data_IF_255836601885
#
_entry.id   IF_255836601885
#
_cell.length_a   1.000
_cell.length_b   1.000
_cell.length_c   1.000
_cell.angle_alpha   90.00
_cell.angle_beta   90.00
_cell.angle_gamma   90.00
#
_symmetry.space_group_name_H-M   'P 1'
#
loop_
_entity.id
_entity.type
_entity.pdbx_description
1 polymer ?
#
# COMPACT_ATOMS: atom_id res chain seq x y z
N UNK A 1 22.28 11.91 24.62
CA UNK A 1 22.13 11.46 24.20
C UNK A 1 20.60 11.23 23.93
N UNK A 2 19.96 11.84 23.41
CA UNK A 2 18.16 11.43 23.10
C UNK A 2 17.59 10.21 22.05
N UNK A 3 17.25 9.52 22.65
CA UNK A 3 17.25 8.29 21.70
C UNK A 3 15.72 9.31 20.26
N UNK A 4 16.81 9.31 19.13
CA UNK A 4 15.94 9.85 18.07
C UNK A 4 14.89 8.80 17.99
N UNK A 5 13.59 9.77 17.94
CA UNK A 5 12.03 8.84 17.56
C UNK A 5 12.24 9.14 16.57
N UNK A 6 11.69 8.05 15.58
CA UNK A 6 11.41 7.56 14.27
C UNK A 6 10.17 7.63 14.11
N UNK A 7 9.57 8.93 13.07
CA UNK A 7 8.25 8.81 12.61
C UNK A 7 8.31 8.08 11.35
N UNK A 8 7.53 7.08 10.97
CA UNK A 8 7.36 6.48 9.97
C UNK A 8 5.66 6.46 9.70
N UNK A 9 5.86 6.65 8.50
CA UNK A 9 4.45 6.98 8.12
C UNK A 9 3.43 5.37 7.31
N UNK A 10 2.62 4.97 8.20
CA UNK A 10 2.38 4.34 8.21
C UNK A 10 1.19 3.62 6.44
N UNK A 11 1.89 3.05 5.94
CA UNK A 11 0.89 2.40 4.95
C UNK A 11 1.35 3.82 3.73
N UNK A 12 2.25 5.03 4.08
CA UNK A 12 1.88 6.16 3.70
C UNK A 12 1.31 7.33 4.80
N UNK A 13 1.06 8.52 3.64
CA UNK A 13 -0.41 9.19 4.40
C UNK A 13 -1.50 8.97 4.43
N UNK A 14 -1.81 7.24 4.56
CA UNK A 14 -3.06 6.94 4.70
C UNK A 14 -4.57 7.60 5.03
N UNK A 15 -4.46 8.40 5.88
CA UNK A 15 -5.31 9.33 6.24
C UNK A 15 -5.61 10.72 5.06
N UNK A 16 -4.90 10.84 4.10
CA UNK A 16 -4.88 11.60 3.41
C UNK A 16 -5.35 11.38 2.03
N UNK A 17 -4.67 9.67 1.95
CA UNK A 17 -4.22 9.03 0.20
C UNK A 17 -4.64 7.47 0.71
N UNK A 18 -5.41 7.44 -0.67
CA UNK A 18 -5.49 5.75 -0.38
C UNK A 18 -3.98 5.03 -0.02
N UNK A 19 -4.17 4.34 1.15
CA UNK A 19 -3.16 3.54 1.86
C UNK A 19 -2.28 2.51 0.75
N UNK A 20 -1.08 2.29 1.23
CA UNK A 20 -0.36 1.61 0.15
C UNK A 20 -0.33 2.25 -1.54
N UNK A 21 -0.67 3.17 -1.54
CA UNK A 21 -0.22 4.06 -3.11
C UNK A 21 0.86 4.80 -3.16
N UNK A 22 1.33 5.33 -4.70
CA UNK A 22 2.36 6.17 -4.63
C UNK A 22 1.84 7.78 -3.82
N UNK A 23 0.28 8.06 -4.45
CA UNK A 23 -0.28 9.19 -3.92
C UNK A 23 0.08 9.18 -2.16
N UNK A 24 0.10 8.33 -1.69
CA UNK A 24 -0.45 8.15 -0.03
C UNK A 24 1.89 8.39 0.25
N UNK A 25 2.25 7.75 -0.66
CA UNK A 25 3.85 8.12 -0.51
C UNK A 25 4.00 9.57 -0.91
N UNK A 26 3.70 9.87 -1.64
CA UNK A 26 4.13 11.70 -2.04
C UNK A 26 3.52 12.58 -1.20
N UNK A 27 2.23 12.19 -0.45
CA UNK A 27 1.58 13.05 0.39
C UNK A 27 2.32 12.73 1.97
N UNK A 28 3.08 11.55 2.24
CA UNK A 28 3.75 11.75 3.58
C UNK A 28 4.79 12.17 3.50
N UNK A 29 5.60 12.50 2.05
CA UNK A 29 6.92 12.82 1.82
C UNK A 29 6.74 14.50 1.87
N UNK A 30 5.44 14.92 1.37
CA UNK A 30 4.99 16.23 1.12
C UNK A 30 4.93 16.46 2.85
N UNK A 31 4.52 15.94 3.37
CA UNK A 31 4.03 16.21 5.25
C UNK A 31 5.68 16.27 5.86
N UNK A 32 6.93 16.11 5.15
CA UNK A 32 7.58 15.93 6.13
C UNK A 32 7.94 14.20 6.84
N UNK A 33 7.53 13.72 6.41
CA UNK A 33 7.63 12.05 6.70
C UNK A 33 9.30 11.94 5.82
N UNK A 34 10.45 11.26 6.83
CA UNK A 34 11.35 10.91 6.60
C UNK A 34 11.47 9.15 6.00
N UNK A 35 10.50 8.53 6.24
CA UNK A 35 10.43 6.86 6.24
C UNK A 35 8.79 6.74 6.31
N UNK A 36 8.84 5.95 5.11
CA UNK A 36 7.36 5.39 4.90
C UNK A 36 7.24 3.64 5.08
N UNK A 37 6.16 3.15 5.94
CA UNK A 37 6.16 1.77 6.06
C UNK A 37 5.02 1.76 4.68
N UNK A 38 5.27 -0.26 4.10
CA UNK A 38 4.47 -0.49 3.15
C UNK A 38 3.82 -1.74 3.70
N UNK A 39 3.20 -2.32 3.23
CA UNK A 39 2.64 -3.96 3.15
C UNK A 39 2.90 -4.34 2.21
N UNK A 40 3.16 -5.85 1.69
CA UNK A 40 3.55 -6.70 0.73
C UNK A 40 2.92 -8.20 0.85
N UNK A 41 2.38 -8.51 -0.44
CA UNK A 41 1.72 -9.90 -0.65
C UNK A 41 2.28 -10.53 -1.77
N UNK A 42 1.89 -12.05 -1.97
CA UNK A 42 2.54 -12.25 -3.29
C UNK A 42 1.08 -12.25 -4.52
N UNK A 43 1.66 -11.73 -5.59
CA UNK A 43 0.15 -12.27 -6.64
C UNK A 43 0.25 -13.56 -7.05
N UNK A 44 -0.68 -14.17 -7.79
CA UNK A 44 -0.62 -15.84 -7.86
C UNK A 44 0.28 -16.45 -9.21
N UNK A 45 1.11 -15.45 -9.72
CA UNK A 45 2.20 -15.96 -10.82
C UNK A 45 3.78 -15.50 -9.83
N UNK A 46 3.74 -15.34 -8.62
CA UNK A 46 4.45 -15.05 -7.54
C UNK A 46 5.47 -13.95 -7.37
N UNK A 47 4.81 -12.72 -8.24
CA UNK A 47 5.31 -11.21 -8.23
C UNK A 47 4.65 -10.68 -6.31
N UNK A 48 5.82 -9.79 -6.08
CA UNK A 48 5.53 -9.14 -5.05
C UNK A 48 4.80 -7.60 -5.60
N UNK A 49 3.39 -7.89 -4.71
CA UNK A 49 2.49 -6.43 -5.01
C UNK A 49 2.41 -5.64 -3.84
N UNK A 50 2.20 -4.69 -3.52
CA UNK A 50 1.75 -3.69 -2.60
C UNK A 50 0.30 -3.61 -2.17
N UNK A 51 -0.03 -4.46 -0.98
CA UNK A 51 -0.91 -4.47 -0.82
C UNK A 51 -1.64 -5.06 0.59
N UNK A 52 -2.51 -4.02 1.83
CA UNK A 52 -2.38 -4.59 3.39
C UNK A 52 -3.30 -6.20 3.14
N UNK A 53 -4.26 -6.02 2.60
CA UNK A 53 -5.38 -6.88 3.35
C UNK A 53 -4.90 -8.49 2.65
N UNK A 54 -5.21 -9.71 3.29
CA UNK A 54 -5.00 -10.98 2.32
C UNK A 54 -6.27 -10.71 1.46
N UNK A 55 -7.37 -10.61 1.46
CA UNK A 55 -8.64 -10.25 0.34
C UNK A 55 -8.60 -8.89 -0.24
N UNK A 56 -8.86 -8.92 -1.43
CA UNK A 56 -9.42 -7.81 -1.97
C UNK A 56 -10.66 -6.65 -2.09
N UNK A 57 -11.37 -7.48 -1.15
CA UNK A 57 -12.78 -6.94 -1.55
C UNK A 57 -13.14 -5.71 -0.70
N UNK A 58 -12.27 -5.26 0.30
CA UNK A 58 -12.30 -4.12 1.23
C UNK A 58 -12.15 -2.65 0.61
N UNK A 59 -10.98 -3.00 -0.26
CA UNK A 59 -10.41 -1.52 -1.05
C UNK A 59 -10.63 -1.77 -2.74
N UNK A 60 -11.08 -2.47 -3.12
CA UNK A 60 -11.10 -3.12 -4.65
C UNK A 60 -12.87 -2.93 -5.18
N UNK A 61 -12.97 -3.21 -6.28
CA UNK A 61 -13.83 -4.17 -7.42
C UNK A 61 -13.40 -5.71 -7.20
N UNK A 62 -12.46 -6.34 -6.54
CA UNK A 62 -12.23 -8.12 -7.27
C UNK A 62 -12.38 -8.43 -5.77
N UNK A 63 -12.99 -9.52 -5.73
CA UNK A 63 -13.10 -10.45 -4.80
C UNK A 63 -11.82 -11.92 -4.56
N UNK A 64 -12.01 -11.90 -3.22
CA UNK A 64 -11.13 -13.33 -3.21
C UNK A 64 -9.78 -12.45 -3.07
N UNK A 65 -8.65 -13.35 -2.20
CA UNK A 65 -7.31 -12.89 -1.85
C UNK A 65 -6.41 -12.34 -3.09
N UNK A 66 -5.36 -12.00 -2.71
CA UNK A 66 -4.42 -11.68 -3.45
C UNK A 66 -4.18 -12.32 -4.38
N UNK A 67 -3.30 -13.70 -3.55
CA UNK A 67 -2.50 -15.21 -4.63
C UNK A 67 -3.72 -15.37 -5.41
N UNK A 68 -5.19 -15.27 -5.60
CA UNK A 68 -5.92 -15.80 -6.87
C UNK A 68 -5.52 -14.84 -8.23
N UNK A 69 -4.90 -13.94 -8.38
CA UNK A 69 -5.00 -12.73 -9.70
C UNK A 69 -3.60 -12.83 -9.94
N UNK A 70 -3.17 -13.01 -11.63
CA UNK A 70 -1.71 -12.74 -11.75
C UNK A 70 -1.48 -11.12 -11.56
N UNK A 71 0.11 -10.59 -11.46
CA UNK A 71 0.56 -9.14 -11.30
C UNK A 71 -0.45 -8.81 -12.36
N UNK A 72 -0.42 -8.67 -13.62
CA UNK A 72 -0.67 -7.92 -14.51
C UNK A 72 -2.13 -7.46 -14.19
N UNK A 73 -3.21 -8.51 -13.51
CA UNK A 73 -4.51 -8.27 -13.25
C UNK A 73 -4.62 -7.20 -11.87
N UNK A 74 -3.77 -7.50 -11.03
CA UNK A 74 -3.63 -6.07 -9.85
C UNK A 74 -3.02 -4.98 -10.49
N UNK A 75 -2.33 -4.56 -11.18
CA UNK A 75 -1.65 -3.70 -11.67
C UNK A 75 -3.15 -2.47 -12.29
N UNK A 76 -3.91 -3.24 -12.93
CA UNK A 76 -5.26 -2.09 -13.32
C UNK A 76 -6.31 -1.82 -12.17
N UNK A 77 -6.03 -2.55 -10.69
CA UNK A 77 -7.17 -2.17 -10.09
C UNK A 77 -6.73 -0.85 -9.63
N UNK A 78 -8.03 0.25 -9.18
CA UNK A 78 -8.22 1.39 -8.86
C UNK A 78 -8.71 1.09 -7.61
N UNK A 79 -7.78 1.88 -6.92
CA UNK A 79 -7.66 1.75 -5.15
C UNK A 79 -8.72 3.53 -4.65
N UNK A 80 -9.05 4.51 -5.96
CA UNK A 80 -9.95 5.35 -5.49
C UNK A 80 -8.76 6.35 -5.46
N UNK A 81 -9.03 8.05 -5.52
CA UNK A 81 -8.54 9.11 -5.30
C UNK A 81 -7.84 8.97 -4.12
#
# INVERSE_FOLDING_TARGET
>A
MSADFRLIAHRGASAHAPENTVAAFETAVALGSEEVELDVRFSGDGEVVVFHDHELQRKTALSGPVRHYPEEVLEQVDLGP
#
